data_IF_651290590755
#
_entry.id   IF_651290590755
#
_cell.length_a   1.000
_cell.length_b   1.000
_cell.length_c   1.000
_cell.angle_alpha   90.00
_cell.angle_beta   90.00
_cell.angle_gamma   90.00
#
_symmetry.space_group_name_H-M   'P 1'
#
loop_
_entity.id
_entity.type
_entity.pdbx_description
1 polymer ?
#
# COMPACT_ATOMS: atom_id res chain seq x y z
N UNK A 1 -35.89 -29.37 -60.19
CA UNK A 1 -36.48 -29.94 -59.97
C UNK A 1 -36.66 -30.50 -58.38
N UNK A 2 -37.81 -31.64 -58.73
CA UNK A 2 -38.25 -31.55 -57.33
C UNK A 2 -37.25 -33.14 -56.46
N UNK A 3 -36.79 -32.62 -55.50
CA UNK A 3 -35.29 -33.86 -54.34
C UNK A 3 -36.71 -35.07 -54.11
N UNK A 4 -36.71 -36.36 -54.89
CA UNK A 4 -37.31 -37.50 -54.53
C UNK A 4 -37.37 -38.08 -52.81
N UNK A 5 -36.32 -37.36 -52.01
CA UNK A 5 -36.38 -37.24 -50.70
C UNK A 5 -36.93 -35.93 -50.05
N UNK A 6 -37.47 -35.57 -49.54
CA UNK A 6 -37.14 -34.16 -48.88
C UNK A 6 -38.21 -34.07 -47.30
N UNK A 7 -37.82 -32.90 -46.75
CA UNK A 7 -39.09 -32.73 -45.51
C UNK A 7 -39.52 -31.52 -45.82
N UNK A 8 -40.59 -31.45 -45.33
CA UNK A 8 -41.90 -30.06 -44.81
C UNK A 8 -42.18 -30.07 -43.63
N UNK A 9 -42.14 -28.73 -43.30
CA UNK A 9 -43.27 -28.40 -42.28
C UNK A 9 -44.83 -28.26 -42.34
N UNK A 10 -45.01 -28.99 -41.56
CA UNK A 10 -46.93 -29.17 -41.81
C UNK A 10 -47.60 -27.64 -41.53
N UNK A 11 -48.83 -27.50 -41.77
CA UNK A 11 -49.32 -26.64 -41.57
C UNK A 11 -49.65 -26.61 -39.64
N UNK A 12 -49.68 -27.18 -39.21
CA UNK A 12 -49.77 -26.97 -37.60
C UNK A 12 -47.98 -26.38 -36.88
N UNK A 13 -47.04 -26.85 -37.51
CA UNK A 13 -45.52 -26.57 -37.20
C UNK A 13 -45.78 -25.31 -38.21
N UNK A 14 -46.12 -24.92 -38.60
CA UNK A 14 -46.42 -23.59 -39.07
C UNK A 14 -46.89 -22.45 -38.47
N UNK A 15 -47.96 -22.83 -38.42
CA UNK A 15 -48.93 -22.25 -37.57
C UNK A 15 -48.27 -21.98 -36.12
N UNK A 16 -47.54 -23.09 -35.30
CA UNK A 16 -46.73 -22.84 -34.04
C UNK A 16 -45.45 -22.17 -34.51
N UNK A 17 -44.93 -22.52 -35.36
CA UNK A 17 -43.95 -21.44 -35.23
C UNK A 17 -44.12 -19.55 -35.24
N UNK A 18 -45.01 -19.70 -35.65
CA UNK A 18 -45.58 -18.15 -36.14
C UNK A 18 -46.08 -17.73 -35.12
N UNK A 19 -46.88 -18.37 -34.56
CA UNK A 19 -47.03 -18.13 -32.76
C UNK A 19 -45.78 -18.10 -31.73
N UNK A 20 -45.06 -18.73 -31.91
CA UNK A 20 -43.73 -18.67 -30.88
C UNK A 20 -43.14 -17.54 -31.42
N UNK A 21 -42.59 -17.16 -32.91
CA UNK A 21 -42.16 -15.62 -33.16
C UNK A 21 -42.96 -14.93 -32.26
N UNK A 22 -43.92 -14.45 -32.51
CA UNK A 22 -45.07 -13.49 -32.29
C UNK A 22 -45.13 -13.45 -31.03
N UNK A 23 -44.91 -14.42 -30.56
CA UNK A 23 -45.36 -14.21 -28.51
C UNK A 23 -43.72 -14.08 -27.86
N UNK A 24 -42.67 -14.22 -28.58
CA UNK A 24 -40.61 -14.19 -28.14
C UNK A 24 -40.86 -15.49 -27.10
N UNK A 25 -41.35 -16.92 -27.16
CA UNK A 25 -41.44 -17.96 -27.00
C UNK A 25 -40.67 -19.01 -28.13
N UNK A 26 -41.02 -20.30 -27.36
CA UNK A 26 -39.77 -21.16 -28.53
C UNK A 26 -40.56 -22.67 -28.05
N UNK A 27 -40.63 -23.47 -29.69
CA UNK A 27 -41.31 -24.56 -29.75
C UNK A 27 -40.05 -25.72 -28.85
N UNK A 28 -40.44 -26.77 -28.03
CA UNK A 28 -39.88 -27.98 -27.48
C UNK A 28 -40.10 -28.93 -28.73
N UNK A 29 -38.98 -29.48 -29.72
CA UNK A 29 -39.27 -30.49 -30.28
C UNK A 29 -38.73 -31.83 -29.23
N UNK A 30 -39.61 -32.80 -28.86
CA UNK A 30 -39.50 -33.45 -28.28
C UNK A 30 -39.04 -34.84 -28.60
N UNK A 31 -39.98 -34.89 -29.58
CA UNK A 31 -40.18 -36.59 -30.10
C UNK A 31 -39.60 -36.84 -31.41
N UNK A 32 -39.14 -37.95 -32.20
CA UNK A 32 -39.30 -38.29 -33.57
C UNK A 32 -39.84 -39.79 -33.54
N UNK A 33 -40.80 -39.45 -34.60
CA UNK A 33 -41.45 -40.58 -34.79
C UNK A 33 -40.65 -41.50 -36.33
N UNK A 34 -40.90 -42.38 -36.75
CA UNK A 34 -40.91 -42.87 -37.95
C UNK A 34 -41.93 -44.16 -38.34
N UNK A 35 -42.08 -44.67 -39.45
CA UNK A 35 -43.37 -45.31 -40.36
C UNK A 35 -42.80 -45.90 -41.52
N UNK A 36 -44.18 -47.22 -41.93
CA UNK A 36 -43.24 -48.00 -43.23
C UNK A 36 -44.67 -47.57 -44.22
N UNK A 37 -45.24 -46.33 -44.07
CA UNK A 37 -45.93 -45.30 -45.13
C UNK A 37 -47.28 -46.18 -45.43
N UNK A 38 -47.31 -47.33 -44.77
CA UNK A 38 -48.29 -48.25 -45.25
C UNK A 38 -47.97 -49.00 -46.28
N UNK A 39 -46.85 -49.37 -46.33
CA UNK A 39 -46.09 -50.76 -46.74
C UNK A 39 -45.79 -49.76 -47.92
N UNK A 40 -45.71 -48.29 -48.59
CA UNK A 40 -45.13 -47.79 -50.07
C UNK A 40 -44.48 -46.67 -49.36
N UNK A 41 -43.78 -45.84 -50.14
CA UNK A 41 -42.77 -44.71 -50.20
C UNK A 41 -44.01 -43.31 -50.21
N UNK A 42 -44.25 -43.04 -49.43
CA UNK A 42 -45.57 -41.67 -49.13
C UNK A 42 -44.76 -40.38 -49.68
N UNK A 43 -45.48 -39.12 -50.07
CA UNK A 43 -45.20 -38.31 -50.41
C UNK A 43 -46.13 -37.46 -49.58
N UNK A 44 -45.01 -36.70 -48.55
CA UNK A 44 -44.66 -35.88 -47.62
C UNK A 44 -46.29 -34.53 -47.86
N UNK A 45 -46.82 -34.87 -47.19
CA UNK A 45 -48.21 -33.49 -47.32
C UNK A 45 -48.11 -32.27 -45.91
N UNK A 46 -48.35 -31.28 -46.28
CA UNK A 46 -48.45 -30.20 -45.28
C UNK A 46 -49.96 -30.31 -44.14
N UNK A 47 -51.10 -30.94 -44.79
CA UNK A 47 -52.12 -30.92 -44.31
C UNK A 47 -52.08 -32.40 -43.19
N UNK A 48 -50.45 -33.27 -43.17
CA UNK A 48 -50.66 -34.04 -42.11
C UNK A 48 -50.66 -33.78 -40.84
N UNK A 49 -51.25 -34.78 -39.84
CA UNK A 49 -51.69 -34.68 -38.51
C UNK A 49 -50.48 -35.31 -37.84
N UNK A 50 -50.41 -36.53 -38.45
CA UNK A 50 -49.71 -37.42 -38.38
C UNK A 50 -49.14 -38.48 -39.61
N UNK A 51 -48.19 -39.84 -38.93
CA UNK A 51 -47.72 -40.10 -40.17
C UNK A 51 -48.57 -40.76 -40.57
N UNK A 52 -48.09 -41.64 -41.94
CA UNK A 52 -49.48 -42.45 -42.30
C UNK A 52 -49.86 -44.31 -41.11
N UNK A 53 -48.40 -44.54 -40.85
CA UNK A 53 -48.13 -46.07 -40.29
C UNK A 53 -46.94 -46.15 -39.17
N UNK A 54 -47.06 -44.91 -38.42
CA UNK A 54 -46.03 -45.13 -37.37
C UNK A 54 -45.33 -46.47 -36.52
N UNK A 55 -44.30 -47.11 -36.63
CA UNK A 55 -44.27 -48.08 -35.92
C UNK A 55 -43.11 -48.14 -35.39
N UNK A 56 -42.52 -46.71 -34.43
CA UNK A 56 -41.64 -46.40 -33.05
C UNK A 56 -41.57 -44.59 -33.60
N UNK A 57 -41.99 -44.26 -31.79
CA UNK A 57 -41.55 -42.45 -31.72
C UNK A 57 -40.74 -42.70 -30.33
N UNK A 58 -39.40 -42.53 -29.95
CA UNK A 58 -39.12 -41.76 -28.68
C UNK A 58 -38.38 -40.41 -29.02
N UNK A 59 -37.72 -39.87 -27.61
CA UNK A 59 -37.12 -38.97 -27.37
C UNK A 59 -35.77 -38.81 -29.13
N UNK A 60 -35.81 -37.13 -29.00
CA UNK A 60 -34.91 -36.60 -29.69
C UNK A 60 -33.36 -37.21 -29.30
N UNK A 61 -32.26 -37.32 -29.49
CA UNK A 61 -31.18 -37.11 -28.92
C UNK A 61 -30.69 -36.44 -29.21
N UNK A 62 -30.33 -35.77 -30.68
CA UNK A 62 -29.74 -34.49 -30.83
C UNK A 62 -30.65 -33.62 -31.86
N UNK A 63 -30.66 -32.58 -31.22
CA UNK A 63 -31.23 -31.26 -31.83
C UNK A 63 -30.74 -29.85 -31.94
N UNK A 64 -30.39 -29.69 -33.34
CA UNK A 64 -29.17 -28.40 -33.47
C UNK A 64 -29.25 -27.65 -34.89
N UNK A 65 -29.07 -26.75 -35.29
CA UNK A 65 -28.86 -25.83 -36.35
C UNK A 65 -27.76 -26.36 -37.49
N UNK A 66 -27.77 -26.15 -38.48
CA UNK A 66 -26.95 -26.45 -39.73
C UNK A 66 -25.97 -25.36 -39.30
N UNK A 67 -24.33 -25.16 -39.25
CA UNK A 67 -23.59 -24.21 -38.83
C UNK A 67 -23.35 -22.93 -40.28
N UNK A 68 -23.53 -24.10 -41.46
CA UNK A 68 -23.40 -23.26 -42.47
C UNK A 68 -24.51 -22.99 -43.08
N UNK A 69 -26.13 -23.26 -42.58
CA UNK A 69 -27.26 -23.06 -42.68
C UNK A 69 -28.42 -22.62 -41.21
N UNK A 70 -28.08 -21.17 -41.01
CA UNK A 70 -29.37 -20.87 -39.80
C UNK A 70 -30.54 -21.34 -39.98
N UNK A 71 -31.16 -21.62 -41.11
CA UNK A 71 -32.48 -22.31 -41.53
C UNK A 71 -32.57 -23.39 -41.47
N UNK A 72 -31.98 -24.22 -41.28
CA UNK A 72 -31.84 -25.85 -41.29
C UNK A 72 -31.60 -26.06 -39.78
N UNK A 73 -32.69 -26.98 -39.28
CA UNK A 73 -32.84 -27.36 -37.88
C UNK A 73 -32.72 -29.16 -38.43
N UNK A 74 -31.49 -29.95 -37.63
CA UNK A 74 -31.28 -31.09 -37.83
C UNK A 74 -31.91 -31.88 -36.52
N UNK A 75 -32.17 -32.82 -36.51
CA UNK A 75 -32.55 -33.57 -35.49
C UNK A 75 -32.51 -35.09 -36.04
N UNK A 76 -31.89 -35.54 -34.70
CA UNK A 76 -31.59 -36.72 -34.98
C UNK A 76 -31.84 -37.91 -33.66
N UNK A 77 -32.43 -39.67 -34.23
CA UNK A 77 -32.95 -40.45 -33.51
C UNK A 77 -31.75 -41.57 -33.94
N UNK A 78 -31.59 -42.26 -32.55
CA UNK A 78 -30.79 -43.38 -32.66
C UNK A 78 -31.92 -44.84 -32.32
N UNK A 79 -31.95 -45.44 -33.09
CA UNK A 79 -32.85 -46.71 -33.28
C UNK A 79 -31.94 -47.94 -32.62
N UNK A 80 -32.01 -48.36 -31.51
CA UNK A 80 -31.18 -49.88 -31.13
C UNK A 80 -31.52 -51.19 -31.76
N UNK A 81 -30.51 -51.89 -31.49
CA UNK A 81 -30.76 -52.99 -32.26
C UNK A 81 -32.18 -53.98 -31.76
N UNK A 82 -32.52 -54.00 -30.67
CA UNK A 82 -33.54 -54.24 -30.13
C UNK A 82 -35.28 -53.89 -30.46
N UNK A 83 -34.64 -52.79 -31.65
CA UNK A 83 -36.18 -52.28 -31.86
C UNK A 83 -36.18 -52.10 -33.38
N UNK A 84 -36.53 -53.32 -34.50
CA UNK A 84 -36.71 -52.93 -35.62
C UNK A 84 -38.14 -54.38 -35.79
N UNK A 85 -37.47 -54.70 -37.25
CA UNK A 85 -38.64 -55.42 -38.00
C UNK A 85 -39.38 -54.82 -38.90
N UNK A 86 -39.31 -53.57 -39.47
CA UNK A 86 -39.99 -53.08 -40.11
C UNK A 86 -38.95 -51.90 -40.96
N UNK A 87 -39.65 -51.38 -42.08
CA UNK A 87 -39.10 -50.52 -43.30
C UNK A 87 -39.53 -49.33 -42.80
N UNK A 88 -38.51 -48.20 -42.78
CA UNK A 88 -38.34 -47.12 -42.70
C UNK A 88 -38.63 -46.39 -43.85
N UNK A 89 -39.74 -45.54 -44.19
CA UNK A 89 -39.98 -44.62 -45.17
C UNK A 89 -40.69 -43.34 -45.11
N UNK A 90 -41.07 -42.88 -44.03
CA UNK A 90 -41.74 -41.81 -43.21
C UNK A 90 -41.32 -41.26 -41.92
N UNK A 91 -40.86 -40.00 -41.74
CA UNK A 91 -39.99 -39.63 -40.48
C UNK A 91 -41.09 -38.07 -39.81
N UNK A 92 -41.07 -38.43 -39.12
CA UNK A 92 -42.44 -37.31 -38.51
C UNK A 92 -41.56 -36.50 -36.73
N UNK A 93 -41.27 -34.80 -36.46
CA UNK A 93 -41.04 -34.48 -35.67
C UNK A 93 -42.32 -34.33 -34.85
N UNK A 94 -42.12 -33.95 -33.48
CA UNK A 94 -43.54 -33.88 -32.74
C UNK A 94 -42.65 -33.42 -31.93
N UNK A 95 -43.45 -31.76 -31.14
CA UNK A 95 -43.07 -31.30 -29.92
C UNK A 95 -43.68 -31.85 -28.64
N UNK A 96 -43.08 -31.41 -27.58
CA UNK A 96 -43.90 -31.40 -26.18
C UNK A 96 -45.61 -31.91 -26.18
N UNK A 97 -46.22 -31.61 -26.35
CA UNK A 97 -47.85 -31.24 -26.77
C UNK A 97 -47.97 -32.36 -27.73
N UNK A 98 -47.25 -33.21 -28.24
CA UNK A 98 -47.92 -34.58 -29.32
C UNK A 98 -48.23 -33.86 -30.67
N UNK A 99 -48.01 -32.82 -30.87
CA UNK A 99 -48.42 -32.08 -32.57
C UNK A 99 -47.02 -32.23 -33.52
N UNK A 100 -47.57 -32.94 -34.93
CA UNK A 100 -46.65 -32.93 -36.31
C UNK A 100 -46.14 -31.72 -36.69
N UNK A 101 -44.90 -30.98 -35.71
CA UNK A 101 -44.19 -30.23 -36.69
C UNK A 101 -43.65 -30.08 -37.88
N UNK A 102 -43.00 -31.50 -38.22
CA UNK A 102 -42.70 -31.47 -39.46
C UNK A 102 -42.76 -32.70 -39.88
N UNK A 103 -42.78 -33.39 -41.52
CA UNK A 103 -42.99 -34.52 -42.03
C UNK A 103 -42.14 -34.31 -42.77
N UNK A 104 -41.02 -35.94 -43.59
CA UNK A 104 -40.42 -36.09 -44.52
C UNK A 104 -40.53 -37.97 -44.51
N UNK A 105 -40.14 -37.70 -46.22
CA UNK A 105 -39.90 -39.42 -46.79
C UNK A 105 -38.40 -39.44 -46.70
N UNK A 106 -37.95 -40.70 -46.69
CA UNK A 106 -36.99 -40.89 -46.83
C UNK A 106 -36.63 -42.68 -47.56
N UNK A 107 -35.23 -42.76 -48.01
CA UNK A 107 -35.13 -43.78 -48.93
C UNK A 107 -35.39 -45.25 -48.03
N UNK A 108 -36.32 -46.03 -48.82
CA UNK A 108 -36.58 -47.43 -48.41
C UNK A 108 -35.71 -48.43 -47.73
N UNK A 109 -35.61 -48.17 -46.16
CA UNK A 109 -34.45 -48.38 -45.41
C UNK A 109 -35.12 -49.54 -44.74
N UNK A 110 -34.89 -51.03 -44.50
CA UNK A 110 -35.39 -51.79 -43.49
C UNK A 110 -34.16 -52.15 -42.39
N UNK A 111 -35.03 -51.59 -41.01
CA UNK A 111 -34.32 -51.80 -39.83
C UNK A 111 -34.68 -53.29 -39.39
N UNK A 112 -33.65 -54.31 -39.47
CA UNK A 112 -33.67 -55.04 -38.74
C UNK A 112 -33.37 -55.33 -36.89
N UNK A 113 -33.91 -56.20 -36.30
CA UNK A 113 -34.21 -56.40 -34.88
C UNK A 113 -32.88 -57.37 -34.88
N UNK A 114 -32.37 -57.94 -33.51
CA UNK A 114 -31.24 -58.75 -33.02
C UNK A 114 -31.93 -60.10 -33.37
N UNK A 115 -33.00 -60.41 -32.89
CA UNK A 115 -33.74 -62.12 -33.21
C UNK A 115 -34.06 -62.35 -34.75
N UNK A 116 -33.37 -61.47 -35.53
CA UNK A 116 -33.23 -61.81 -37.08
C UNK A 116 -31.71 -62.17 -37.38
N UNK A 117 -30.82 -62.01 -36.60
CA UNK A 117 -29.49 -62.13 -36.37
C UNK A 117 -29.06 -61.60 -37.01
N UNK A 118 -29.34 -60.07 -37.57
CA UNK A 118 -28.65 -58.96 -37.83
C UNK A 118 -28.79 -57.83 -36.78
N UNK A 119 -28.86 -58.18 -35.69
CA UNK A 119 -28.68 -56.67 -34.83
C UNK A 119 -27.74 -55.68 -35.21
N UNK A 120 -28.98 -54.31 -35.39
CA UNK A 120 -27.97 -53.11 -36.21
C UNK A 120 -28.54 -51.84 -35.24
N UNK A 121 -27.99 -50.99 -34.45
CA UNK A 121 -28.29 -50.04 -33.95
C UNK A 121 -28.20 -49.24 -35.66
N UNK A 122 -28.84 -47.85 -35.80
CA UNK A 122 -29.39 -47.23 -37.20
C UNK A 122 -29.58 -45.72 -36.11
N UNK A 123 -29.03 -44.75 -37.09
CA UNK A 123 -29.00 -43.39 -36.74
C UNK A 123 -30.52 -42.97 -37.82
N UNK A 124 -31.14 -42.01 -37.46
CA UNK A 124 -32.30 -41.38 -38.07
C UNK A 124 -31.90 -39.73 -38.27
N UNK A 125 -31.77 -39.21 -39.80
CA UNK A 125 -31.39 -37.72 -39.37
C UNK A 125 -32.41 -37.34 -40.07
N UNK A 126 -33.06 -36.11 -40.26
CA UNK A 126 -34.34 -35.32 -40.90
C UNK A 126 -33.54 -33.70 -40.37
N UNK A 127 -33.41 -33.60 -41.81
CA UNK A 127 -33.28 -32.12 -41.76
C UNK A 127 -34.37 -31.58 -42.22
N UNK A 128 -34.67 -30.01 -41.50
CA UNK A 128 -36.24 -29.38 -41.76
C UNK A 128 -35.42 -27.97 -42.03
N UNK A 129 -35.79 -27.73 -43.49
CA UNK A 129 -36.05 -26.42 -42.89
C UNK A 129 -37.08 -25.22 -43.30
N UNK A 130 -36.76 -24.27 -41.90
CA UNK A 130 -37.52 -23.38 -41.36
C UNK A 130 -37.21 -21.99 -41.76
N UNK A 131 -38.52 -20.97 -41.48
CA UNK A 131 -38.40 -20.19 -41.60
C UNK A 131 -37.63 -18.67 -40.46
N UNK A 132 -37.37 -19.02 -39.32
CA UNK A 132 -36.25 -19.05 -38.37
C UNK A 132 -36.12 -19.91 -37.49
N UNK A 133 -34.77 -20.21 -37.27
CA UNK A 133 -34.71 -21.67 -35.91
C UNK A 133 -34.48 -20.87 -34.64
N UNK A 134 -34.28 -19.76 -34.42
CA UNK A 134 -34.65 -18.95 -33.36
C UNK A 134 -35.88 -19.45 -32.33
N UNK A 135 -37.10 -19.51 -32.68
CA UNK A 135 -38.16 -20.12 -32.27
C UNK A 135 -38.26 -21.35 -32.23
N UNK A 136 -37.04 -22.30 -32.15
CA UNK A 136 -36.67 -23.72 -31.56
C UNK A 136 -35.95 -23.63 -30.29
N UNK A 137 -36.31 -24.61 -29.31
CA UNK A 137 -35.70 -25.03 -28.32
C UNK A 137 -34.40 -26.17 -28.93
N UNK A 138 -33.19 -25.88 -29.08
CA UNK A 138 -32.32 -26.69 -29.25
C UNK A 138 -32.40 -27.63 -27.49
N UNK A 139 -32.38 -28.59 -27.98
CA UNK A 139 -32.24 -29.92 -27.19
C UNK A 139 -31.07 -30.63 -27.73
N UNK A 140 -29.90 -31.24 -26.32
CA UNK A 140 -29.06 -32.37 -26.67
C UNK A 140 -29.52 -32.99 -25.60
N UNK A 141 -29.82 -34.45 -25.57
CA UNK A 141 -30.09 -35.69 -24.28
C UNK A 141 -29.02 -35.86 -23.87
N UNK A 142 -28.32 -35.44 -22.56
CA UNK A 142 -26.79 -36.22 -22.62
C UNK A 142 -27.02 -37.56 -21.88
N UNK A 143 -28.53 -38.56 -21.76
CA UNK A 143 -28.79 -39.28 -20.99
C UNK A 143 -28.63 -40.54 -22.40
N UNK A 144 -28.21 -39.89 -23.36
CA UNK A 144 -28.59 -41.39 -24.76
C UNK A 144 -27.27 -42.09 -24.33
N UNK A 145 -27.81 -43.25 -23.98
CA UNK A 145 -26.70 -44.77 -24.06
C UNK A 145 -25.50 -45.07 -25.24
N UNK A 146 -25.50 -44.25 -26.29
CA UNK A 146 -24.89 -44.21 -27.21
C UNK A 146 -24.29 -42.98 -28.41
N UNK A 147 -23.70 -41.90 -27.37
CA UNK A 147 -23.26 -40.52 -28.32
C UNK A 147 -22.60 -40.96 -29.73
N UNK A 148 -23.01 -40.13 -30.76
CA UNK A 148 -22.30 -40.20 -31.84
C UNK A 148 -20.84 -39.41 -31.75
N UNK A 149 -19.76 -40.09 -32.36
CA UNK A 149 -18.37 -39.50 -32.38
C UNK A 149 -17.97 -38.23 -32.56
N UNK A 150 -18.97 -37.44 -33.47
CA UNK A 150 -18.89 -35.99 -33.64
C UNK A 150 -19.62 -35.35 -32.42
N UNK A 151 -20.30 -36.01 -31.60
CA UNK A 151 -20.88 -34.92 -30.28
C UNK A 151 -19.66 -34.96 -29.41
N UNK A 152 -19.15 -36.37 -29.44
CA UNK A 152 -18.12 -36.81 -28.43
C UNK A 152 -16.73 -35.86 -28.88
N UNK A 153 -16.10 -35.58 -29.80
CA UNK A 153 -15.21 -34.94 -30.19
C UNK A 153 -15.53 -33.35 -30.39
N UNK A 154 -17.27 -32.93 -30.84
CA UNK A 154 -16.76 -31.45 -30.69
C UNK A 154 -17.10 -30.99 -28.65
N UNK A 155 -17.75 -32.15 -27.70
CA UNK A 155 -17.75 -31.65 -26.53
C UNK A 155 -16.68 -31.87 -26.07
N UNK A 156 -15.50 -32.78 -26.40
CA UNK A 156 -14.13 -32.82 -25.80
C UNK A 156 -13.65 -31.19 -26.03
N UNK A 157 -13.78 -31.02 -27.96
CA UNK A 157 -13.25 -29.45 -27.89
C UNK A 157 -13.69 -28.20 -27.31
N UNK A 158 -15.19 -28.20 -27.33
CA UNK A 158 -15.66 -27.11 -26.07
C UNK A 158 -15.31 -27.19 -24.78
N UNK A 159 -15.65 -28.22 -24.01
CA UNK A 159 -14.41 -28.38 -22.93
C UNK A 159 -12.98 -27.99 -22.35
N UNK A 160 -12.30 -28.45 -23.58
CA UNK A 160 -10.58 -27.87 -23.66
C UNK A 160 -10.74 -26.52 -24.12
N UNK A 161 -11.41 -25.78 -24.67
CA UNK A 161 -11.28 -24.10 -24.90
C UNK A 161 -12.07 -23.39 -23.24
N UNK A 162 -13.13 -24.37 -22.82
CA UNK A 162 -13.72 -23.48 -21.94
C UNK A 162 -12.56 -23.59 -20.44
N UNK A 163 -12.78 -22.53 -19.66
CA UNK A 163 -12.46 -21.97 -18.46
C UNK A 163 -13.49 -22.73 -17.34
N UNK A 164 -14.33 -23.75 -17.78
CA UNK A 164 -15.39 -23.67 -16.47
C UNK A 164 -15.08 -25.12 -15.61
N UNK A 165 -14.33 -25.12 -14.69
CA UNK A 165 -13.76 -25.96 -13.97
C UNK A 165 -13.72 -25.38 -12.02
N UNK A 166 -13.69 -25.72 -11.34
CA UNK A 166 -13.74 -25.26 -9.57
C UNK A 166 -12.44 -24.67 -9.82
N UNK A 167 -12.29 -23.53 -8.76
CA UNK A 167 -11.02 -22.81 -8.57
C UNK A 167 -10.78 -23.88 -7.54
N UNK A 168 -8.64 -23.35 -7.37
CA UNK A 168 -7.84 -23.98 -6.51
C UNK A 168 -8.25 -23.98 -4.97
N UNK A 169 -8.17 -25.19 -4.46
CA UNK A 169 -7.67 -24.69 -3.28
C UNK A 169 -6.60 -25.27 -2.56
N UNK A 170 -6.46 -25.24 -1.17
CA UNK A 170 -5.39 -25.31 -0.47
C UNK A 170 -5.26 -27.07 -0.39
N UNK A 171 -6.23 -27.78 -1.38
CA UNK A 171 -6.26 -29.26 -0.63
C UNK A 171 -6.04 -29.71 -2.39
N UNK A 172 -6.84 -29.18 -3.27
CA UNK A 172 -7.38 -29.61 -4.53
C UNK A 172 -6.97 -28.65 -5.75
N UNK A 173 -6.79 -29.32 -6.71
CA UNK A 173 -6.53 -28.47 -7.88
C UNK A 173 -7.45 -28.08 -8.66
N UNK A 174 -7.57 -26.40 -9.29
CA UNK A 174 -8.18 -26.07 -10.30
C UNK A 174 -7.71 -25.12 -10.62
N UNK A 175 -8.50 -23.95 -11.47
CA UNK A 175 -7.77 -22.77 -11.65
C UNK A 175 -7.59 -21.92 -10.91
N UNK A 176 -7.12 -21.07 -11.05
CA UNK A 176 -6.62 -19.67 -10.75
C UNK A 176 -6.48 -18.44 -11.04
N UNK A 177 -6.90 -17.00 -11.06
CA UNK A 177 -6.29 -15.85 -11.52
C UNK A 177 -4.95 -15.72 -10.42
N UNK A 178 -4.00 -15.07 -11.41
CA UNK A 178 -2.47 -14.95 -11.34
C UNK A 178 -2.62 -13.36 -11.16
N UNK A 179 -1.50 -13.42 -10.25
CA UNK A 179 -1.04 -11.62 -9.85
C UNK A 179 0.41 -11.38 -9.77
N UNK A 180 0.80 -10.33 -10.32
CA UNK A 180 2.05 -9.85 -10.09
C UNK A 180 2.39 -8.74 -9.04
N UNK A 181 1.52 -8.61 -8.03
CA UNK A 181 1.23 -7.36 -7.37
C UNK A 181 1.89 -7.29 -5.55
N UNK A 182 2.86 -7.24 -5.28
CA UNK A 182 3.64 -7.96 -4.04
C UNK A 182 2.84 -7.29 -2.50
N UNK A 183 1.77 -6.35 -2.78
CA UNK A 183 1.06 -5.89 -1.17
C UNK A 183 0.01 -6.39 -1.84
N UNK A 184 -0.78 -7.00 -2.18
CA UNK A 184 -2.38 -7.35 -2.46
C UNK A 184 -2.70 -8.30 -1.33
N UNK A 185 -4.15 -8.05 -0.93
CA UNK A 185 -4.90 -8.36 -0.09
C UNK A 185 -5.89 -9.33 -0.48
N UNK A 186 -5.82 -10.01 -1.65
CA UNK A 186 -6.92 -10.78 -2.47
C UNK A 186 -7.00 -11.98 -1.87
N UNK A 187 -7.71 -12.74 -1.59
CA UNK A 187 -7.55 -14.16 -1.74
C UNK A 187 -8.12 -14.93 -2.63
N UNK A 188 -8.56 -13.98 -3.95
CA UNK A 188 -8.83 -14.96 -4.86
C UNK A 188 -7.77 -14.96 -5.73
N UNK A 189 -6.68 -14.39 -5.91
CA UNK A 189 -5.41 -14.57 -6.77
C UNK A 189 -4.84 -14.89 -5.84
N UNK A 190 -3.56 -15.90 -6.75
CA UNK A 190 -2.29 -16.55 -6.47
C UNK A 190 -0.93 -15.34 -7.16
N UNK A 191 -0.29 -15.81 -6.48
CA UNK A 191 0.98 -14.90 -6.49
C UNK A 191 1.69 -15.55 -7.58
N UNK A 192 2.87 -14.77 -8.67
CA UNK A 192 3.36 -15.39 -9.86
C UNK A 192 4.55 -14.99 -9.21
N UNK A 193 5.66 -15.91 -9.89
CA UNK A 193 6.78 -16.08 -8.97
C UNK A 193 7.88 -14.90 -9.63
N UNK A 194 6.71 -13.70 -10.63
CA UNK A 194 7.29 -12.39 -10.44
C UNK A 194 6.93 -11.84 -9.19
N UNK A 195 5.93 -11.59 -8.33
CA UNK A 195 5.68 -11.24 -6.92
C UNK A 195 6.51 -11.64 -6.36
N UNK A 196 7.15 -13.32 -6.31
CA UNK A 196 7.90 -13.72 -5.31
C UNK A 196 9.19 -13.33 -5.22
N UNK A 197 9.41 -12.97 -6.78
CA UNK A 197 10.69 -12.43 -6.59
C UNK A 197 10.82 -11.27 -6.18
N UNK A 198 9.98 -10.53 -6.42
CA UNK A 198 10.08 -8.24 -6.20
C UNK A 198 9.82 -9.01 -4.79
N UNK A 199 9.42 -9.23 -4.04
CA UNK A 199 9.24 -9.61 -1.99
C UNK A 199 10.81 -9.96 -1.54
N UNK A 200 11.33 -11.15 -2.37
CA UNK A 200 12.00 -10.95 -2.06
C UNK A 200 13.45 -10.03 -2.52
N UNK A 201 13.22 -9.34 -3.36
CA UNK A 201 14.40 -8.47 -3.78
C UNK A 201 14.34 -7.06 -3.02
N UNK A 202 12.99 -7.15 -2.23
CA UNK A 202 12.68 -5.84 -1.32
C UNK A 202 13.35 -6.43 -0.12
N UNK A 203 13.12 -7.55 0.64
CA UNK A 203 13.21 -8.38 1.64
C UNK A 203 15.21 -8.16 1.96
N UNK A 204 15.58 -8.18 0.87
CA UNK A 204 16.86 -8.65 0.41
C UNK A 204 17.65 -6.97 0.51
N UNK A 205 16.93 -6.08 0.04
CA UNK A 205 17.78 -4.90 0.02
C UNK A 205 17.21 -3.96 1.32
N UNK A 206 16.14 -4.49 2.53
CA UNK A 206 16.14 -4.10 3.86
C UNK A 206 17.17 -4.84 4.65
N UNK A 207 17.55 -6.18 4.59
CA UNK A 207 18.64 -6.73 5.36
C UNK A 207 20.02 -5.95 4.80
N UNK A 208 20.26 -5.81 3.46
CA UNK A 208 21.49 -5.57 3.38
C UNK A 208 21.62 -3.38 3.73
N UNK A 209 20.29 -2.74 3.76
CA UNK A 209 20.17 -1.57 4.47
C UNK A 209 20.48 -1.88 5.77
N UNK A 210 19.83 -2.75 6.68
CA UNK A 210 19.79 -3.00 8.30
C UNK A 210 21.73 -3.17 8.36
N UNK A 211 22.19 -3.98 7.97
CA UNK A 211 23.94 -4.50 7.60
C UNK A 211 24.72 -3.23 7.50
N UNK A 212 24.10 -2.00 6.74
CA UNK A 212 25.11 -0.50 6.54
C UNK A 212 24.91 0.43 7.64
N UNK A 213 23.98 -0.22 8.71
CA UNK A 213 23.47 1.26 9.74
C UNK A 213 24.70 1.62 10.68
N UNK A 214 25.91 0.68 11.12
CA UNK A 214 26.72 0.73 11.84
C UNK A 214 27.81 -0.02 10.34
N UNK A 215 28.51 1.30 10.35
CA UNK A 215 29.28 1.22 9.47
C UNK A 215 31.02 0.04 10.30
N UNK A 216 31.35 -0.53 9.58
CA UNK A 216 32.54 -1.14 10.03
C UNK A 216 33.65 0.03 10.62
N UNK A 217 34.25 -0.38 11.77
CA UNK A 217 35.12 0.72 11.65
C UNK A 217 34.78 1.99 12.77
N UNK A 218 33.50 2.42 13.24
CA UNK A 218 32.89 3.38 14.01
C UNK A 218 33.62 3.00 15.18
N UNK A 219 33.81 4.20 16.04
CA UNK A 219 33.83 4.50 17.45
C UNK A 219 33.35 4.86 18.17
N UNK A 220 33.58 4.94 19.37
CA UNK A 220 33.25 5.97 20.39
C UNK A 220 34.44 5.39 21.65
N UNK A 221 35.75 6.73 21.47
CA UNK A 221 35.94 7.05 22.01
C UNK A 221 37.61 5.58 21.80
N UNK A 222 37.71 5.67 20.22
CA UNK A 222 38.64 4.47 19.89
C UNK A 222 37.83 3.24 20.59
N UNK A 223 37.04 2.99 20.83
CA UNK A 223 36.72 1.65 21.47
C UNK A 223 35.33 1.74 19.84
N UNK A 224 35.37 0.16 19.41
CA UNK A 224 34.54 0.10 17.95
C UNK A 224 33.04 -0.28 18.28
N UNK A 225 32.20 -0.19 17.58
CA UNK A 225 30.58 -0.59 17.55
C UNK A 225 30.78 -1.57 17.41
N UNK A 226 31.22 -2.93 18.30
CA UNK A 226 31.12 -4.17 17.93
C UNK A 226 30.46 -5.28 19.32
N UNK A 227 30.62 -4.41 20.79
CA UNK A 227 29.47 -4.83 21.89
C UNK A 227 29.35 -3.41 22.56
N UNK A 228 29.14 -3.85 23.49
CA UNK A 228 28.81 -3.19 24.24
C UNK A 228 29.85 -1.85 25.21
N UNK A 229 29.82 -0.82 25.15
CA UNK A 229 30.88 0.49 25.35
C UNK A 229 30.34 0.84 26.70
N UNK A 230 31.51 0.53 27.61
CA UNK A 230 31.98 1.33 28.57
C UNK A 230 32.45 2.63 28.70
N UNK A 231 32.00 3.68 29.32
CA UNK A 231 32.71 5.02 29.62
C UNK A 231 33.18 5.42 30.83
N UNK A 232 34.75 5.88 31.33
CA UNK A 232 35.02 6.35 32.24
C UNK A 232 35.32 7.80 31.98
N UNK A 233 35.66 8.32 33.21
CA UNK A 233 35.67 9.91 33.11
C UNK A 233 36.85 10.13 32.22
N UNK A 234 37.98 9.36 32.10
CA UNK A 234 39.30 9.40 31.42
C UNK A 234 38.89 9.37 29.89
N UNK A 235 37.78 8.72 29.56
CA UNK A 235 37.14 8.57 28.21
C UNK A 235 36.77 10.02 27.71
N UNK A 236 36.14 10.50 28.59
CA UNK A 236 35.37 11.85 28.37
C UNK A 236 36.48 12.96 28.36
N UNK A 237 37.76 12.39 28.71
CA UNK A 237 38.13 14.24 29.75
C UNK A 237 37.59 14.84 30.69
N UNK A 238 37.14 14.46 31.03
CA UNK A 238 36.42 14.52 32.91
C UNK A 238 37.25 13.98 33.86
N UNK A 239 37.36 14.85 34.62
CA UNK A 239 37.63 14.40 36.24
C UNK A 239 37.29 13.57 36.59
N UNK A 240 37.87 12.14 37.52
CA UNK A 240 37.27 10.99 38.24
C UNK A 240 36.95 11.91 39.26
N UNK A 241 36.47 11.03 40.57
CA UNK A 241 36.09 11.05 41.41
C UNK A 241 36.67 11.46 42.50
N UNK A 242 38.13 11.25 42.65
CA UNK A 242 39.26 10.99 43.57
C UNK A 242 40.25 12.58 42.47
N UNK A 243 40.41 12.38 41.45
CA UNK A 243 41.08 13.89 40.79
C UNK A 243 40.24 15.06 41.13
N UNK A 244 39.20 14.79 41.19
CA UNK A 244 37.75 16.60 41.25
C UNK A 244 37.94 16.59 42.87
N UNK A 245 38.35 15.44 44.17
CA UNK A 245 37.81 15.53 45.49
C UNK A 245 39.79 16.17 45.63
N UNK A 246 41.09 15.99 45.06
CA UNK A 246 42.02 16.40 45.04
C UNK A 246 41.83 17.79 44.65
N UNK A 247 41.05 18.17 43.47
CA UNK A 247 41.64 19.40 42.62
C UNK A 247 40.47 20.75 42.98
N UNK A 248 39.27 19.80 43.88
CA UNK A 248 38.43 21.41 44.12
C UNK A 248 38.08 21.03 45.95
N UNK A 249 38.04 22.14 46.26
CA UNK A 249 37.81 22.08 48.37
C UNK A 249 35.80 21.34 48.54
N UNK A 250 35.97 20.78 49.28
CA UNK A 250 34.73 20.07 49.82
C UNK A 250 33.87 21.42 49.86
N UNK A 251 32.61 21.44 49.05
CA UNK A 251 31.42 22.86 49.02
C UNK A 251 31.01 22.38 50.83
N UNK A 252 31.75 23.76 51.22
CA UNK A 252 31.11 23.48 53.44
C UNK A 252 32.88 23.47 53.99
N UNK A 253 34.03 22.89 53.59
CA UNK A 253 35.33 23.23 54.00
C UNK A 253 35.79 24.60 53.71
N UNK A 254 34.92 25.69 53.03
CA UNK A 254 35.85 27.14 52.85
C UNK A 254 36.33 27.60 54.25
N UNK A 255 37.36 27.72 54.23
CA UNK A 255 38.03 29.13 55.53
C UNK A 255 37.58 30.12 55.24
N UNK A 256 36.48 30.31 55.80
CA UNK A 256 35.66 32.01 56.01
C UNK A 256 36.80 33.03 55.87
N UNK A 257 35.87 33.79 54.53
CA UNK A 257 36.93 35.07 53.83
C UNK A 257 37.14 35.85 55.28
N UNK A 258 38.02 36.17 56.05
CA UNK A 258 38.22 36.97 57.16
C UNK A 258 39.27 36.25 58.02
N UNK A 259 39.50 34.68 57.81
CA UNK A 259 40.59 34.16 58.78
C UNK A 259 41.78 34.79 58.80
N UNK A 260 42.39 35.41 59.76
CA UNK A 260 42.97 36.33 60.07
C UNK A 260 44.01 35.36 60.74
N UNK A 261 45.59 34.92 60.47
CA UNK A 261 46.36 34.53 61.33
C UNK A 261 45.94 33.68 62.94
N UNK A 262 46.30 32.83 63.11
CA UNK A 262 45.87 32.31 64.54
C UNK A 262 46.68 32.84 65.44
N UNK A 263 46.63 33.29 66.96
CA UNK A 263 46.88 33.63 67.51
C UNK A 263 48.11 33.43 68.05
N UNK A 264 48.32 32.41 67.81
CA UNK A 264 49.99 31.83 68.34
C UNK A 264 51.25 32.28 67.51
N UNK A 265 50.42 32.33 65.68
CA UNK A 265 51.22 33.08 65.01
C UNK A 265 51.31 34.74 64.81
N UNK A 266 49.79 35.34 65.49
CA UNK A 266 49.94 36.95 65.54
C UNK A 266 51.24 37.01 66.49
N UNK A 267 51.05 36.46 68.35
CA UNK A 267 51.66 36.78 69.29
C UNK A 267 53.44 36.45 68.88
N UNK A 268 53.94 35.53 68.23
CA UNK A 268 55.22 35.23 67.78
C UNK A 268 55.79 36.74 66.54
N UNK A 269 55.16 36.90 65.91
CA UNK A 269 55.28 38.38 64.90
C UNK A 269 55.09 39.58 65.31
N UNK A 270 54.86 40.15 66.53
CA UNK A 270 54.76 41.12 67.32
C UNK A 270 55.57 41.31 68.95
N UNK A 271 56.29 42.87 68.92
CA UNK A 271 56.67 42.81 70.21
C UNK A 271 55.50 43.06 71.55
N UNK A 272 55.47 42.40 72.64
CA UNK A 272 53.92 42.99 73.28
C UNK A 272 54.13 43.99 73.66
N UNK A 273 53.23 45.38 73.69
CA UNK A 273 52.71 46.50 73.10
C UNK A 273 52.83 46.41 75.00
N UNK A 274 53.75 46.89 76.17
CA UNK A 274 54.11 46.69 77.28
C UNK A 274 55.09 46.93 78.30
N UNK A 275 56.14 45.92 77.71
CA UNK A 275 57.38 45.94 78.32
C UNK A 275 58.34 46.44 78.34
N UNK A 276 58.54 47.82 78.65
CA UNK A 276 59.66 48.67 78.59
C UNK A 276 60.72 48.76 79.33
N UNK A 277 61.76 48.84 79.40
CA UNK A 277 62.85 48.70 80.54
C UNK A 277 62.50 49.64 81.98
N UNK A 278 63.00 49.49 82.94
CA UNK A 278 62.97 50.69 84.16
C UNK A 278 63.44 51.96 83.46
N UNK A 279 63.44 52.68 83.49
CA UNK A 279 63.85 54.31 83.48
C UNK A 279 65.24 54.32 84.45
N UNK A 280 66.26 54.86 83.61
CA UNK A 280 67.42 54.39 84.87
C UNK A 280 68.55 54.45 84.57
N UNK A 281 68.75 54.95 82.79
CA UNK A 281 70.28 56.00 82.44
C UNK A 281 70.20 56.38 81.27
N UNK A 282 70.03 57.48 81.06
CA UNK A 282 70.29 58.13 79.93
C UNK A 282 71.54 58.84 79.19
N UNK A 283 72.55 58.48 78.75
CA UNK A 283 73.76 59.27 78.00
C UNK A 283 73.33 60.11 77.03
N UNK A 284 72.96 61.21 76.54
CA UNK A 284 72.41 62.08 75.47
C UNK A 284 72.78 61.87 74.33
N UNK A 285 72.19 61.97 73.26
CA UNK A 285 72.20 62.19 71.85
C UNK A 285 70.91 62.33 71.00
N UNK A 286 70.08 63.37 70.46
CA UNK A 286 70.91 64.90 70.33
C UNK A 286 69.69 65.44 69.58
N UNK A 287 69.21 66.17 70.39
CA UNK A 287 67.93 67.46 69.60
C UNK A 287 67.48 66.85 68.37
N UNK A 288 65.91 67.76 68.45
CA UNK A 288 64.94 68.20 67.36
C UNK A 288 63.86 68.24 67.90
N UNK A 289 63.55 69.70 68.44
CA UNK A 289 62.76 70.46 68.18
C UNK A 289 61.04 70.39 69.08
N UNK A 290 60.53 71.70 69.09
CA UNK A 290 58.82 71.65 69.42
C UNK A 290 57.92 71.73 68.84
N UNK A 291 56.77 71.75 69.02
CA UNK A 291 55.51 71.48 68.08
C UNK A 291 55.61 72.84 67.72
N UNK A 292 56.34 74.03 68.56
CA UNK A 292 55.49 75.47 68.02
C UNK A 292 56.73 76.64 67.10
N UNK A 293 57.55 75.44 66.43
CA UNK A 293 58.69 75.47 65.59
C UNK A 293 58.46 75.70 64.02
N UNK A 294 57.31 74.79 63.95
CA UNK A 294 57.37 74.26 62.48
C UNK A 294 56.57 74.94 61.39
N UNK A 295 55.63 76.15 62.05
CA UNK A 295 54.63 76.77 61.13
C UNK A 295 55.14 78.32 60.43
N UNK A 296 56.48 78.35 60.01
CA UNK A 296 57.23 79.67 59.82
C UNK A 296 57.91 79.37 58.55
N UNK A 297 58.01 78.65 57.80
CA UNK A 297 58.60 78.33 56.71
C UNK A 297 57.82 77.88 55.29
N UNK A 298 57.66 78.69 54.61
CA UNK A 298 56.94 79.07 52.76
C UNK A 298 56.81 77.42 52.36
N UNK A 299 55.24 77.59 51.97
CA UNK A 299 54.82 78.16 51.04
C UNK A 299 54.84 76.86 49.49
N UNK A 300 53.44 77.94 48.53
CA UNK A 300 53.22 76.49 47.53
C UNK A 300 53.39 76.94 46.02
N UNK A 301 53.68 76.27 45.42
CA UNK A 301 53.39 75.88 43.94
C UNK A 301 54.44 75.22 43.11
N UNK A 302 53.16 74.49 42.02
CA UNK A 302 54.02 73.29 41.10
C UNK A 302 53.91 73.89 39.81
N UNK A 303 54.33 72.54 38.90
CA UNK A 303 54.95 72.48 37.25
C UNK A 303 56.28 71.91 37.59
N UNK A 304 56.98 71.25 36.95
CA UNK A 304 56.63 70.83 35.24
C UNK A 304 57.11 69.19 35.31
N UNK A 305 57.29 68.14 34.42
CA UNK A 305 56.26 68.17 33.15
C UNK A 305 56.59 66.66 32.63
N UNK A 306 55.36 66.03 32.23
CA UNK A 306 54.94 65.48 30.86
C UNK A 306 55.68 64.61 30.08
N UNK A 307 55.09 63.64 29.80
CA UNK A 307 55.26 62.65 28.75
C UNK A 307 54.39 61.22 29.37
N UNK A 308 53.63 60.80 27.78
CA UNK A 308 53.35 61.15 26.93
C UNK A 308 52.63 60.23 25.90
N UNK A 309 51.23 60.88 25.49
CA UNK A 309 50.75 60.29 24.46
C UNK A 309 50.29 59.08 23.66
N UNK A 310 49.22 58.62 23.55
CA UNK A 310 48.53 57.86 22.88
C UNK A 310 48.54 55.94 22.08
N UNK A 311 47.05 55.74 21.79
CA UNK A 311 47.13 54.54 21.42
C UNK A 311 47.28 54.44 20.02
N UNK A 312 47.40 53.33 18.59
CA UNK A 312 46.27 52.16 19.13
C UNK A 312 46.59 51.06 18.25
N UNK A 313 45.81 49.87 18.51
CA UNK A 313 45.05 48.75 17.46
C UNK A 313 46.28 47.71 16.75
N UNK A 314 45.59 46.38 16.95
CA UNK A 314 46.27 45.38 16.35
C UNK A 314 45.41 44.21 17.10
N UNK A 315 44.36 43.49 16.36
CA UNK A 315 44.68 42.41 15.25
C UNK A 315 45.71 41.35 15.47
N UNK A 316 45.63 39.68 15.13
CA UNK A 316 44.01 39.20 14.77
C UNK A 316 44.01 37.77 15.47
N UNK A 317 42.93 37.04 15.15
CA UNK A 317 41.98 36.34 14.68
C UNK A 317 40.55 35.72 14.73
N UNK A 318 39.76 35.87 14.02
CA UNK A 318 38.28 35.22 14.28
C UNK A 318 37.98 33.55 13.95
N UNK A 319 37.00 32.87 14.72
CA UNK A 319 36.24 31.99 13.95
C UNK A 319 34.87 31.65 14.67
N UNK A 320 34.02 31.54 14.55
CA UNK A 320 32.55 30.59 14.96
C UNK A 320 31.86 31.71 16.23
N UNK A 321 31.11 32.06 15.87
CA UNK A 321 29.88 32.67 16.68
C UNK A 321 29.15 32.10 17.97
N UNK A 322 29.19 32.82 18.90
CA UNK A 322 28.36 32.15 19.92
C UNK A 322 27.34 32.95 20.74
N UNK A 323 26.15 33.16 20.37
CA UNK A 323 25.23 34.10 21.22
C UNK A 323 25.37 34.12 22.84
N UNK A 324 25.37 35.52 23.34
CA UNK A 324 25.48 35.59 25.20
C UNK A 324 23.51 35.02 25.20
N UNK A 325 24.12 34.70 26.55
CA UNK A 325 23.10 34.71 27.10
C UNK A 325 21.39 35.17 27.35
N UNK A 326 21.61 37.40 26.93
CA UNK A 326 20.58 37.55 26.93
C UNK A 326 20.07 37.41 25.32
N UNK A 327 20.61 36.81 24.45
CA UNK A 327 20.29 36.86 23.09
C UNK A 327 19.69 35.49 22.83
N UNK A 328 19.82 34.39 23.31
CA UNK A 328 19.15 33.19 23.21
C UNK A 328 17.84 33.04 23.75
N UNK A 329 18.03 33.49 25.32
CA UNK A 329 16.27 33.93 25.55
C UNK A 329 15.71 35.00 25.38
N UNK A 330 16.37 35.74 24.15
CA UNK A 330 15.09 36.62 23.51
C UNK A 330 14.45 35.81 22.46
N UNK A 331 15.48 34.15 21.77
CA UNK A 331 14.90 33.63 20.60
C UNK A 331 14.44 32.49 20.62
N UNK A 332 13.69 32.28 22.10
CA UNK A 332 13.31 30.66 22.05
C UNK A 332 12.39 31.18 23.15
N UNK A 333 11.11 30.61 23.10
CA UNK A 333 9.87 30.66 24.14
C UNK A 333 9.92 29.91 25.41
N UNK A 334 10.12 30.20 26.44
CA UNK A 334 9.73 28.97 27.16
C UNK A 334 8.38 27.88 27.24
N UNK A 335 9.88 26.82 27.67
CA UNK A 335 8.46 25.48 27.48
C UNK A 335 7.76 26.02 28.65
N UNK A 336 6.18 25.48 28.48
CA UNK A 336 4.95 25.71 29.14
C UNK A 336 4.21 26.84 29.20
N UNK A 337 4.69 28.20 28.29
CA UNK A 337 3.86 29.19 27.57
C UNK A 337 2.59 28.69 27.00
N UNK A 338 1.66 29.22 27.18
CA UNK A 338 0.26 28.73 26.69
C UNK A 338 0.12 29.51 25.21
N UNK A 339 0.63 28.93 24.47
CA UNK A 339 0.55 29.54 22.77
C UNK A 339 -0.57 29.23 22.07
N UNK A 340 -1.92 30.21 21.74
CA UNK A 340 -3.14 30.35 20.66
C UNK A 340 -2.33 29.27 19.30
N UNK A 341 -3.08 28.54 18.98
CA UNK A 341 -2.50 27.63 17.89
C UNK A 341 -3.57 27.63 16.83
N UNK A 342 -3.94 28.47 16.21
CA UNK A 342 -4.72 28.00 14.71
C UNK A 342 -4.14 27.45 13.66
N UNK A 343 -5.13 26.08 13.12
CA UNK A 343 -4.53 25.71 11.87
C UNK A 343 -4.88 26.02 10.69
N UNK A 344 -3.48 25.97 10.30
CA UNK A 344 -3.86 26.55 8.69
C UNK A 344 -3.20 25.28 7.18
N UNK A 345 -2.61 24.33 7.72
CA UNK A 345 -3.53 23.38 6.85
C UNK A 345 -3.56 21.61 7.66
N UNK A 346 -4.47 21.18 6.85
CA UNK A 346 -4.86 19.69 7.89
C UNK A 346 -4.79 18.87 6.07
N UNK A 347 -4.39 17.78 6.54
CA UNK A 347 -4.41 16.62 5.31
C UNK A 347 -4.44 15.34 5.84
N UNK A 348 -4.16 14.33 4.64
CA UNK A 348 -3.29 13.16 4.91
C UNK A 348 -1.60 12.71 5.04
N UNK A 349 -1.27 12.19 5.65
CA UNK A 349 0.49 12.42 6.22
C UNK A 349 1.36 12.40 5.12
N UNK A 350 2.05 13.13 5.47
CA UNK A 350 3.02 13.88 4.34
C UNK A 350 4.61 12.96 5.05
N UNK A 351 4.63 12.25 4.28
CA UNK A 351 6.30 11.22 4.40
C UNK A 351 7.21 12.07 3.01
N UNK A 352 8.10 12.39 2.86
CA UNK A 352 8.88 12.75 2.34
C UNK A 352 8.39 14.46 1.58
N UNK A 353 8.87 14.74 0.46
CA UNK A 353 8.99 16.17 0.02
C UNK A 353 7.48 16.33 -0.75
N UNK A 354 6.38 17.29 -0.47
CA UNK A 354 5.12 17.78 -0.69
C UNK A 354 4.79 18.64 -0.86
N UNK A 355 4.22 20.05 -1.66
CA UNK A 355 3.96 21.20 -1.60
C UNK A 355 2.01 21.49 -1.43
N UNK A 356 2.07 21.92 -0.30
CA UNK A 356 0.62 22.01 0.38
C UNK A 356 -0.09 23.40 0.15
N UNK A 357 -1.16 24.17 -0.06
CA UNK A 357 -2.10 25.18 0.01
C UNK A 357 -2.19 25.57 1.64
N UNK A 358 -1.63 26.57 2.00
CA UNK A 358 -2.04 26.92 3.61
C UNK A 358 -3.10 28.13 3.44
N UNK A 359 -4.02 28.01 4.72
CA UNK A 359 -4.93 29.27 4.67
C UNK A 359 -4.59 30.61 4.80
N UNK A 360 -2.82 30.65 5.44
CA UNK A 360 -2.46 32.37 5.99
C UNK A 360 -1.07 31.75 4.89
N UNK A 361 -0.65 33.34 5.19
CA UNK A 361 0.90 33.35 5.06
C UNK A 361 1.33 33.08 6.27
N UNK A 362 2.88 32.42 5.87
CA UNK A 362 3.48 31.90 7.16
C UNK A 362 4.69 32.80 7.53
N UNK A 363 5.27 33.64 6.78
CA UNK A 363 6.23 34.17 7.00
C UNK A 363 6.32 35.23 7.67
N UNK A 364 7.48 35.20 9.03
CA UNK A 364 8.02 35.37 10.14
C UNK A 364 6.94 35.29 11.51
N UNK A 365 5.77 34.22 10.94
CA UNK A 365 4.91 33.34 12.26
C UNK A 365 5.84 32.52 13.08
N UNK A 366 5.55 32.13 13.91
CA UNK A 366 5.81 30.83 14.54
C UNK A 366 5.13 29.76 14.32
N UNK A 367 5.78 29.01 13.17
CA UNK A 367 4.79 27.70 12.69
C UNK A 367 5.12 26.62 13.56
N UNK A 368 4.34 25.27 13.94
CA UNK A 368 4.45 24.15 14.34
C UNK A 368 3.65 23.15 13.26
N UNK A 369 4.04 21.79 13.83
CA UNK A 369 3.35 20.62 12.93
C UNK A 369 3.04 19.65 14.02
N UNK A 370 1.81 18.78 13.56
CA UNK A 370 1.39 17.13 14.11
C UNK A 370 1.69 16.28 13.48
N UNK A 371 2.03 15.45 14.03
CA UNK A 371 2.23 14.05 13.09
C UNK A 371 0.96 12.77 14.08
N UNK A 372 0.40 12.12 13.73
CA UNK A 372 -0.14 11.02 14.02
C UNK A 372 0.76 10.08 14.83
N UNK A 373 0.65 9.70 15.73
CA UNK A 373 1.60 8.79 16.34
C UNK A 373 0.75 8.40 17.73
N UNK A 374 0.39 6.68 16.74
CA UNK A 374 0.01 5.41 17.40
C UNK A 374 -1.71 5.73 18.30
N UNK A 375 -2.04 6.70 16.93
CA UNK A 375 -3.63 7.29 17.37
C UNK A 375 -3.60 8.28 17.76
N UNK A 376 -2.46 9.09 18.22
CA UNK A 376 -2.77 10.64 19.84
C UNK A 376 -1.84 11.25 18.19
N UNK A 377 -2.46 12.99 18.02
CA UNK A 377 -1.59 13.72 17.83
C UNK A 377 -1.19 14.22 17.95
N UNK A 378 0.50 14.00 17.88
CA UNK A 378 1.24 14.76 18.99
C UNK A 378 2.29 15.60 17.82
N UNK A 379 2.24 17.17 18.82
CA UNK A 379 3.12 18.49 18.12
C UNK A 379 4.29 18.09 18.46
N UNK A 380 5.18 18.65 17.15
CA UNK A 380 6.75 17.91 16.87
C UNK A 380 7.83 18.99 17.58
N UNK A 381 6.94 20.13 17.44
CA UNK A 381 7.81 21.02 18.20
C UNK A 381 7.49 22.25 16.53
N UNK A 382 8.00 23.54 16.79
CA UNK A 382 7.88 24.78 16.04
C UNK A 382 9.04 25.24 15.91
N UNK A 383 8.87 26.97 15.04
CA UNK A 383 10.17 27.49 14.28
C UNK A 383 9.89 28.52 13.98
N UNK A 384 10.02 29.20 14.22
CA UNK A 384 9.65 30.86 13.44
C UNK A 384 10.26 30.80 11.70
N UNK A 385 9.19 31.12 10.83
CA UNK A 385 9.70 30.94 9.26
C UNK A 385 10.23 32.22 9.26
N UNK A 386 11.61 32.38 8.51
CA UNK A 386 12.03 32.88 7.69
C UNK A 386 10.92 34.33 6.97
N UNK A 387 11.23 35.10 7.14
CA UNK A 387 10.62 36.58 6.45
C UNK A 387 11.04 36.26 4.52
N UNK A 388 11.63 36.19 4.01
CA UNK A 388 12.29 35.21 2.93
C UNK A 388 11.80 34.11 2.23
N UNK A 389 11.55 33.77 1.54
CA UNK A 389 10.88 32.98 0.47
C UNK A 389 11.87 31.90 -0.56
N UNK A 390 13.22 32.34 -0.17
CA UNK A 390 14.45 31.36 -0.17
C UNK A 390 14.68 30.02 -0.14
N UNK A 391 14.61 30.09 1.40
CA UNK A 391 15.16 29.62 2.49
C UNK A 391 14.27 28.19 2.97
N UNK A 392 14.52 26.76 3.34
CA UNK A 392 14.66 25.93 4.39
C UNK A 392 14.79 26.26 5.23
N UNK A 393 13.88 26.40 6.56
CA UNK A 393 13.99 26.51 7.80
C UNK A 393 13.42 24.81 8.80
N UNK A 394 13.82 24.43 10.19
CA UNK A 394 13.80 23.64 10.16
C UNK A 394 12.87 23.38 11.81
N UNK A 395 11.93 22.60 11.45
CA UNK A 395 10.99 22.34 12.46
C UNK A 395 11.51 20.48 13.42
N UNK A 396 11.61 20.37 14.69
CA UNK A 396 11.96 19.27 15.15
C UNK A 396 13.34 19.40 16.14
N UNK A 397 12.93 18.75 17.10
CA UNK A 397 14.02 18.19 18.29
C UNK A 397 14.79 16.78 18.11
N UNK A 398 15.52 16.34 18.83
CA UNK A 398 16.72 15.33 18.67
C UNK A 398 16.84 14.45 17.49
N UNK A 399 17.83 15.60 17.05
CA UNK A 399 18.46 14.77 15.30
C UNK A 399 17.68 14.04 14.23
N UNK A 400 16.14 14.61 14.39
CA UNK A 400 14.77 14.34 13.40
C UNK A 400 14.07 15.39 13.12
N UNK A 401 13.94 15.69 12.08
CA UNK A 401 13.21 16.71 11.61
C UNK A 401 12.28 16.62 10.41
N UNK A 402 11.52 18.16 10.42
CA UNK A 402 10.88 18.32 9.41
C UNK A 402 11.26 19.59 8.61
N UNK A 403 11.14 19.14 7.49
CA UNK A 403 11.94 20.94 6.82
C UNK A 403 10.48 21.65 5.97
N UNK A 404 10.91 23.11 6.21
CA UNK A 404 9.61 23.43 5.89
C UNK A 404 10.05 24.88 4.88
N UNK A 405 9.66 25.54 3.56
CA UNK A 405 9.90 26.17 2.89
C UNK A 405 8.46 27.06 2.59
N UNK A 406 8.44 28.43 2.69
CA UNK A 406 7.56 28.94 1.79
C UNK A 406 7.88 29.33 0.68
N UNK A 407 6.88 29.15 -0.33
CA UNK A 407 6.88 29.00 -1.71
C UNK A 407 5.83 30.42 -2.62
N UNK A 408 4.65 30.70 -1.36
CA UNK A 408 4.38 31.90 -1.24
C UNK A 408 3.22 31.71 -0.79
N UNK A 409 2.28 32.99 -0.54
CA UNK A 409 1.84 33.75 0.60
C UNK A 409 0.55 32.53 1.01
N UNK A 410 0.36 31.61 -0.10
CA UNK A 410 -0.50 30.53 0.45
C UNK A 410 -0.19 29.15 0.06
N UNK A 411 1.05 29.30 0.15
CA UNK A 411 1.81 27.70 -0.60
C UNK A 411 3.28 27.19 0.16
N UNK A 412 3.29 26.79 0.92
CA UNK A 412 4.75 25.47 1.62
C UNK A 412 5.09 24.57 1.06
N UNK A 413 6.38 24.21 1.21
CA UNK A 413 6.91 22.86 0.60
C UNK A 413 7.11 22.39 1.90
N UNK A 414 7.13 21.29 2.15
CA UNK A 414 7.26 20.18 3.31
C UNK A 414 8.35 19.07 2.83
N UNK A 415 9.24 19.00 3.56
CA UNK A 415 9.77 17.57 3.93
C UNK A 415 9.62 17.16 4.97
N UNK A 416 9.48 16.06 5.34
CA UNK A 416 8.90 15.18 6.86
C UNK A 416 9.66 13.86 6.49
N UNK A 417 10.43 13.20 7.31
CA UNK A 417 10.80 11.84 7.52
C UNK A 417 9.70 11.43 8.46
N UNK A 418 9.04 11.64 9.40
CA UNK A 418 8.04 11.31 10.64
C UNK A 418 6.48 10.90 9.59
N UNK A 419 6.20 12.08 8.94
CA UNK A 419 4.29 12.24 8.99
C UNK A 419 4.00 13.28 9.20
N UNK A 420 3.11 14.37 8.43
CA UNK A 420 2.86 15.35 8.59
C UNK A 420 1.39 15.51 8.34
N UNK A 421 0.54 15.63 9.52
CA UNK A 421 -0.78 15.67 9.25
C UNK A 421 -1.84 16.73 9.39
N UNK A 422 -1.10 17.88 9.91
CA UNK A 422 -1.23 19.22 10.17
C UNK A 422 -0.19 20.34 10.52
N UNK A 423 -0.54 21.59 10.07
CA UNK A 423 0.08 22.72 10.17
C UNK A 423 -0.36 23.92 11.35
N UNK A 424 0.18 24.41 12.01
CA UNK A 424 -0.37 25.46 12.48
C UNK A 424 0.39 26.74 13.38
N UNK A 425 -0.25 27.89 13.43
CA UNK A 425 0.62 28.72 13.46
C UNK A 425 0.50 29.15 14.87
N UNK A 426 1.34 29.58 15.43
CA UNK A 426 0.77 31.05 16.36
C UNK A 426 -0.24 32.10 16.26
N UNK A 427 -1.06 32.59 17.10
CA UNK A 427 -1.68 33.92 16.66
C UNK A 427 -2.13 34.85 18.10
#
# INVERSE_FOLDING_TARGET
MSSKYFALLTQLGADKLANAAALGTKIEITHMAVGDGGGKLPTPDTQQTKLINEKRRAAINTLSIDPKNTNQIIAEQVIPENEGGWWIREIGLFDKDGILIAVANCAETYKPQLQEGSGRTQTIRMILIVSSADSVTLKVDPSVVLATREYVDDTIQKHANSRHHPDATLKEKGFVILSSVVDSSSETQAATPKAVKAAYDFANAANNNANGRVPVGRQVNGKALNADILLNAGDVGAYNKEESNQRFQLKGNYLTAGYSYSKNESDGRYQPKGNYAPAGNYALKGESYTRGESDGRYQSRGNYQTAGNYQPAGNYAVRGECYTRGESDGRYQRAGTNVSLVSIWKGSEIKGETTVNVSRDIRGLAVYARLNDSGTNKLIGGGVCPQTMSEWYQIGFNNEYTMLKPMSASQVRIVSGWGVIELLVSV
#
